data_IF_385458959295
#
_entry.id   IF_385458959295
#
_cell.length_a   1.000
_cell.length_b   1.000
_cell.length_c   1.000
_cell.angle_alpha   90.00
_cell.angle_beta   90.00
_cell.angle_gamma   90.00
#
_symmetry.space_group_name_H-M   'P 1'
#
loop_
_entity.id
_entity.type
_entity.pdbx_description
1 polymer ?
#
# COMPACT_ATOMS: atom_id res chain seq x y z
N UNK A 1 -11.62 -6.06 15.91
CA UNK A 1 -10.64 -7.35 15.73
C UNK A 1 -11.26 -8.73 15.19
N UNK A 2 -11.14 -8.89 14.28
CA UNK A 2 -11.56 -10.18 13.41
C UNK A 2 -10.62 -11.25 13.97
N UNK A 3 -11.79 -11.94 14.49
CA UNK A 3 -11.67 -13.80 15.44
C UNK A 3 -11.29 -14.43 14.24
N UNK A 4 -9.81 -14.66 13.84
CA UNK A 4 -9.27 -15.61 12.68
C UNK A 4 -10.17 -16.69 12.98
N UNK A 5 -11.27 -16.94 12.69
CA UNK A 5 -12.18 -18.49 12.88
C UNK A 5 -13.16 -18.37 11.67
N UNK A 6 -12.65 -18.57 10.93
CA UNK A 6 -13.81 -18.45 10.07
C UNK A 6 -13.30 -19.37 8.47
N UNK A 7 -14.21 -20.54 8.27
CA UNK A 7 -13.80 -21.62 7.15
C UNK A 7 -13.98 -20.60 5.37
N UNK A 8 -12.89 -19.74 5.37
CA UNK A 8 -12.93 -18.58 4.40
C UNK A 8 -12.07 -19.30 3.05
N UNK A 9 -11.69 -20.59 3.22
CA UNK A 9 -10.94 -20.87 2.38
C UNK A 9 -11.76 -22.45 2.19
N UNK A 10 -12.38 -22.42 1.41
CA UNK A 10 -12.89 -23.36 0.36
C UNK A 10 -12.07 -24.52 -0.33
N UNK A 11 -11.37 -23.34 -1.08
CA UNK A 11 -10.62 -23.86 -2.18
C UNK A 11 -9.33 -23.26 -2.01
N UNK A 12 -8.74 -24.63 -2.26
CA UNK A 12 -6.77 -25.24 -1.64
C UNK A 12 -6.32 -24.65 -2.74
N UNK A 13 -5.93 -23.57 -2.82
CA UNK A 13 -4.94 -22.57 -3.59
C UNK A 13 -5.02 -21.38 -3.39
N UNK A 14 -4.88 -20.67 -2.39
CA UNK A 14 -4.52 -19.28 -1.86
C UNK A 14 -3.83 -19.25 -0.69
N UNK A 15 -2.54 -18.62 -0.53
CA UNK A 15 -1.91 -18.73 0.72
C UNK A 15 -2.62 -17.56 1.82
N UNK A 16 -2.80 -17.57 2.91
CA UNK A 16 -3.49 -17.22 4.23
C UNK A 16 -3.07 -15.73 3.87
N UNK A 17 -1.62 -15.26 3.98
CA UNK A 17 -1.17 -14.14 3.79
C UNK A 17 -1.78 -13.25 2.10
N UNK A 18 -2.01 -14.18 1.86
CA UNK A 18 -2.27 -13.68 0.22
C UNK A 18 -3.45 -13.29 0.53
N UNK A 19 -4.52 -13.85 1.35
CA UNK A 19 -6.08 -13.69 1.65
C UNK A 19 -6.04 -12.43 2.43
N UNK A 20 -5.19 -12.36 3.49
CA UNK A 20 -5.04 -11.10 4.62
C UNK A 20 -5.40 -9.70 3.88
N UNK A 21 -4.23 -10.13 2.67
CA UNK A 21 -3.69 -8.90 2.18
C UNK A 21 -4.70 -8.44 1.24
N UNK A 22 -5.29 -9.36 0.54
CA UNK A 22 -6.35 -8.82 -0.56
C UNK A 22 -7.31 -8.22 0.24
N UNK A 23 -8.04 -9.14 1.70
CA UNK A 23 -8.99 -8.24 2.42
C UNK A 23 -8.64 -6.67 2.81
N UNK A 24 -7.79 -6.47 3.01
CA UNK A 24 -7.32 -5.45 3.83
C UNK A 24 -7.31 -4.22 2.41
N UNK A 25 -6.28 -4.62 1.46
CA UNK A 25 -6.43 -4.06 -0.09
C UNK A 25 -8.49 -2.99 0.02
N UNK A 26 -8.89 -4.58 -0.63
CA UNK A 26 -10.30 -4.37 -0.32
C UNK A 26 -11.07 -3.90 0.70
N UNK A 27 -10.70 -3.88 2.20
CA UNK A 27 -11.40 -2.82 2.92
C UNK A 27 -10.79 -1.12 2.82
N UNK A 28 -9.48 -0.86 2.67
CA UNK A 28 -9.34 0.20 1.84
C UNK A 28 -10.27 0.89 0.69
N UNK A 29 -10.15 0.39 -0.13
CA UNK A 29 -10.84 0.71 -1.38
C UNK A 29 -12.44 0.98 -0.74
N UNK A 30 -13.03 0.07 -0.31
CA UNK A 30 -14.56 0.41 0.16
C UNK A 30 -14.52 1.88 1.11
N UNK A 31 -13.33 1.82 1.87
CA UNK A 31 -13.26 3.54 2.79
C UNK A 31 -13.18 4.35 1.95
N UNK A 32 -12.14 4.46 0.93
CA UNK A 32 -11.88 5.34 0.11
C UNK A 32 -13.60 5.77 -0.95
N UNK A 33 -14.11 5.03 -1.44
CA UNK A 33 -14.96 4.91 -2.25
C UNK A 33 -16.27 5.20 -1.28
N UNK A 34 -16.05 5.21 -0.15
CA UNK A 34 -17.24 5.82 0.76
C UNK A 34 -16.77 7.64 1.08
N UNK A 35 -15.55 7.86 0.95
CA UNK A 35 -15.00 8.99 1.58
C UNK A 35 -15.33 10.03 0.02
N UNK A 36 -15.09 9.73 -0.75
CA UNK A 36 -15.38 10.08 -2.32
C UNK A 36 -16.74 10.45 -2.39
N UNK A 37 -17.46 9.63 -2.33
CA UNK A 37 -19.34 9.39 -2.32
C UNK A 37 -19.66 10.35 -1.27
N UNK A 38 -19.09 10.65 -0.26
CA UNK A 38 -19.35 11.50 1.10
C UNK A 38 -20.75 10.82 2.17
N UNK A 39 -20.33 9.32 1.49
CA UNK A 39 -21.26 8.24 2.69
C UNK A 39 -20.43 7.85 3.99
N UNK A 40 -21.54 8.20 4.45
CA UNK A 40 -21.19 7.48 5.79
C UNK A 40 -21.33 6.17 6.37
N UNK A 41 -20.26 5.43 6.32
CA UNK A 41 -20.35 3.66 6.37
C UNK A 41 -20.58 3.55 7.83
N UNK A 42 -21.86 2.30 7.97
CA UNK A 42 -22.39 2.10 8.88
C UNK A 42 -21.95 0.60 9.61
N UNK A 43 -21.46 0.20 8.52
CA UNK A 43 -20.44 -1.18 9.04
C UNK A 43 -18.67 -0.80 8.81
N UNK A 44 -17.79 -1.64 9.59
CA UNK A 44 -17.01 -1.54 9.38
C UNK A 44 -16.20 -2.08 8.11
N UNK A 45 -15.27 -1.40 7.26
CA UNK A 45 -15.15 -1.83 6.10
C UNK A 45 -14.38 -3.00 5.92
N UNK A 46 -13.55 -3.37 6.81
CA UNK A 46 -13.24 -4.77 6.62
C UNK A 46 -14.24 -6.36 7.07
N UNK A 47 -15.10 -5.71 7.81
CA UNK A 47 -16.17 -6.71 7.75
C UNK A 47 -16.68 -7.02 6.25
N UNK A 48 -17.43 -5.34 5.78
CA UNK A 48 -18.06 -6.11 4.35
C UNK A 48 -16.94 -6.56 3.42
N UNK A 49 -15.52 -6.16 3.11
CA UNK A 49 -14.56 -6.87 2.58
C UNK A 49 -14.86 -8.24 2.62
N UNK A 50 -14.77 -8.81 4.05
CA UNK A 50 -15.32 -10.16 4.45
C UNK A 50 -16.33 -11.16 3.69
N UNK A 51 -17.40 -10.04 3.65
CA UNK A 51 -18.54 -10.66 3.38
C UNK A 51 -18.61 -10.65 1.61
N UNK A 52 -18.22 -9.68 1.14
CA UNK A 52 -17.91 -9.29 -0.62
C UNK A 52 -17.32 -10.72 -0.75
N UNK A 53 -15.84 -11.34 -0.27
CA UNK A 53 -15.13 -12.17 -0.38
C UNK A 53 -16.36 -13.76 0.20
N UNK A 54 -17.41 -13.72 0.77
CA UNK A 54 -17.88 -14.67 1.24
C UNK A 54 -18.68 -14.78 -0.33
N UNK A 55 -19.90 -13.75 -0.49
CA UNK A 55 -20.42 -14.10 -1.66
C UNK A 55 -19.73 -14.43 -2.77
N UNK A 56 -18.64 -14.03 -3.46
CA UNK A 56 -17.55 -14.36 -3.83
C UNK A 56 -17.83 -12.79 -4.92
N UNK A 57 -18.28 -12.24 -4.73
CA UNK A 57 -17.91 -10.45 -5.61
C UNK A 57 -16.22 -10.51 -6.07
N UNK A 58 -15.68 -11.00 -5.36
CA UNK A 58 -14.11 -11.05 -5.91
C UNK A 58 -13.18 -12.00 -5.95
N UNK A 59 -12.56 -12.46 -6.47
CA UNK A 59 -11.46 -13.74 -6.50
C UNK A 59 -9.85 -12.99 -6.23
N UNK A 60 -9.30 -13.97 -5.44
CA UNK A 60 -7.67 -13.96 -4.71
C UNK A 60 -6.98 -13.94 -5.79
N UNK A 61 -6.13 -13.93 -7.23
CA UNK A 61 -5.29 -14.20 -7.80
C UNK A 61 -3.66 -14.20 -6.85
N UNK A 62 -2.78 -15.23 -6.78
CA UNK A 62 -1.64 -14.85 -6.68
C UNK A 62 -0.70 -14.66 -7.49
N UNK A 63 0.10 -13.53 -7.62
CA UNK A 63 1.14 -13.78 -8.66
C UNK A 63 2.39 -14.73 -8.35
N UNK A 64 2.62 -15.54 -9.55
CA UNK A 64 3.73 -16.68 -9.41
C UNK A 64 4.45 -16.42 -8.88
N UNK A 65 5.40 -14.98 -9.38
CA UNK A 65 6.68 -15.25 -8.77
C UNK A 65 6.52 -13.75 -7.44
N UNK A 66 6.78 -14.52 -6.53
CA UNK A 66 7.79 -13.47 -5.32
C UNK A 66 8.85 -13.28 -5.71
N UNK A 67 8.83 -12.40 -6.38
CA UNK A 67 10.88 -11.96 -6.55
C UNK A 67 10.99 -10.49 -6.42
N UNK A 68 11.54 -9.99 -5.28
CA UNK A 68 11.51 -8.32 -5.32
C UNK A 68 12.44 -7.73 -6.05
N UNK A 69 11.65 -7.36 -7.55
CA UNK A 69 12.06 -6.60 -8.45
C UNK A 69 11.46 -5.42 -8.66
N UNK A 70 10.32 -5.56 -7.92
CA UNK A 70 9.63 -3.48 -7.74
C UNK A 70 10.46 -3.09 -6.98
N UNK A 71 11.51 -3.30 -6.11
CA UNK A 71 12.15 -2.49 -5.01
C UNK A 71 13.22 -1.63 -6.18
N UNK A 72 13.37 -2.73 -7.24
CA UNK A 72 15.21 -2.27 -7.82
C UNK A 72 14.64 -1.11 -8.61
N UNK A 73 13.15 -1.02 -9.72
CA UNK A 73 12.71 0.24 -10.50
C UNK A 73 12.24 1.39 -9.61
N UNK A 74 11.77 1.07 -7.99
CA UNK A 74 11.75 2.05 -7.87
C UNK A 74 13.46 3.09 -7.19
N UNK A 75 14.63 2.41 -7.34
CA UNK A 75 15.94 2.77 -6.82
C UNK A 75 16.33 3.33 -8.13
N UNK A 76 16.15 2.83 -9.34
CA UNK A 76 16.76 3.80 -10.65
C UNK A 76 15.57 4.73 -11.30
N UNK A 77 14.26 4.84 -10.77
CA UNK A 77 14.20 6.03 -10.72
C UNK A 77 14.31 7.29 -10.03
N UNK A 78 14.94 7.00 -9.50
CA UNK A 78 14.92 8.48 -8.03
C UNK A 78 16.90 8.68 -8.00
N UNK A 79 17.66 8.26 -8.96
CA UNK A 79 18.96 8.28 -8.89
C UNK A 79 18.60 9.16 -10.09
N UNK A 80 17.80 9.75 -11.52
CA UNK A 80 18.37 10.59 -11.97
C UNK A 80 17.36 12.06 -11.48
N UNK A 81 17.41 12.20 -10.72
CA UNK A 81 16.77 13.66 -10.12
C UNK A 81 17.69 14.21 -9.43
N UNK A 82 19.26 13.88 -8.85
CA UNK A 82 19.74 14.50 -7.66
C UNK A 82 20.55 15.42 -8.55
N UNK A 83 20.63 15.61 -10.03
CA UNK A 83 21.98 16.07 -10.90
C UNK A 83 21.69 17.88 -11.48
N UNK A 84 20.75 18.53 -10.72
CA UNK A 84 20.55 19.70 -11.02
C UNK A 84 20.24 20.81 -9.66
N UNK A 85 21.13 20.10 -9.02
CA UNK A 85 20.92 21.28 -7.75
C UNK A 85 22.42 21.64 -7.32
N UNK A 86 23.83 21.56 -7.96
CA UNK A 86 24.94 21.98 -7.47
C UNK A 86 25.50 23.11 -8.30
N UNK A 87 24.59 24.20 -8.41
CA UNK A 87 24.79 25.56 -9.18
C UNK A 87 24.28 26.81 -8.20
N UNK A 88 25.47 27.21 -7.40
CA UNK A 88 25.05 28.67 -6.53
C UNK A 88 25.26 28.59 -5.10
N UNK A 89 26.13 28.07 -4.78
CA UNK A 89 26.49 28.52 -3.12
C UNK A 89 27.75 29.54 -2.88
N UNK A 90 27.72 30.74 -3.68
CA UNK A 90 28.72 31.59 -3.81
C UNK A 90 29.53 31.84 -1.93
N UNK A 91 31.10 32.55 -2.19
CA UNK A 91 31.90 32.25 -0.88
C UNK A 91 30.71 33.35 0.04
N UNK A 92 31.03 32.21 1.22
CA UNK A 92 30.54 33.92 2.27
C UNK A 92 32.39 34.33 2.84
N UNK A 93 32.54 35.42 2.91
CA UNK A 93 33.97 35.14 3.48
C UNK A 93 34.23 35.62 5.04
N UNK A 94 35.04 35.09 5.14
CA UNK A 94 35.75 34.42 6.62
C UNK A 94 36.02 35.86 6.95
N UNK A 95 35.37 36.53 7.95
CA UNK A 95 36.11 37.84 8.93
C UNK A 95 36.12 37.33 10.13
N UNK A 96 36.73 36.80 10.64
CA UNK A 96 36.30 36.39 12.19
C UNK A 96 36.77 37.99 13.28
N UNK A 97 36.44 38.64 13.49
CA UNK A 97 36.55 39.49 14.59
C UNK A 97 37.53 39.28 15.41
N UNK A 98 38.13 39.70 16.11
CA UNK A 98 39.08 40.16 16.74
C UNK A 98 38.95 40.65 18.34
N UNK A 99 39.08 39.87 19.43
CA UNK A 99 39.07 40.43 21.16
C UNK A 99 40.19 41.69 21.19
#
# INVERSE_FOLDING_TARGET
MIKPNMKLSNNTTVSYYSLVVAIAKRAREIAAEAELKGEILVEKPVDLAVNEYIEGAFRIVEPKECSGKQDLEYMEANEAMEDDMSVNAEAFPSGHVTL
#
